data_IF_305700860243
#
_entry.id   IF_305700860243
#
_cell.length_a   1.000
_cell.length_b   1.000
_cell.length_c   1.000
_cell.angle_alpha   90.00
_cell.angle_beta   90.00
_cell.angle_gamma   90.00
#
_symmetry.space_group_name_H-M   'P 1'
#
loop_
_entity.id
_entity.type
_entity.pdbx_description
1 polymer ?
#
# COMPACT_ATOMS: atom_id res chain seq x y z
N UNK A 1 -34.48 14.57 -3.08
CA UNK A 1 -33.97 13.82 -4.12
C UNK A 1 -33.92 12.37 -3.95
N UNK A 2 -33.53 11.83 -2.84
CA UNK A 2 -33.30 10.51 -3.00
C UNK A 2 -34.76 9.64 -3.46
N UNK A 3 -35.85 9.99 -3.14
CA UNK A 3 -37.27 9.56 -3.32
C UNK A 3 -37.54 9.31 -4.88
N UNK A 4 -36.93 10.43 -5.58
CA UNK A 4 -37.10 10.57 -7.14
C UNK A 4 -36.26 9.40 -8.02
N UNK A 5 -34.85 8.96 -7.28
CA UNK A 5 -34.19 8.73 -7.88
C UNK A 5 -34.76 6.97 -7.73
N UNK A 6 -35.05 7.13 -6.43
CA UNK A 6 -35.77 5.23 -6.06
C UNK A 6 -36.99 4.67 -7.09
N UNK A 7 -37.49 5.85 -7.45
CA UNK A 7 -39.05 5.63 -7.98
C UNK A 7 -38.66 5.30 -9.36
N UNK A 8 -37.58 6.04 -9.98
CA UNK A 8 -36.98 5.82 -11.30
C UNK A 8 -36.60 4.58 -11.23
N UNK A 9 -35.82 3.70 -10.52
CA UNK A 9 -34.80 2.89 -10.91
C UNK A 9 -36.01 1.34 -10.59
N UNK A 10 -36.76 1.70 -9.94
CA UNK A 10 -38.12 0.37 -10.29
C UNK A 10 -38.92 0.45 -11.41
N UNK A 11 -39.05 1.78 -11.94
CA UNK A 11 -39.44 1.66 -13.42
C UNK A 11 -38.71 1.04 -14.73
N UNK A 12 -37.38 1.34 -14.39
CA UNK A 12 -36.49 0.90 -15.10
C UNK A 12 -36.18 -1.23 -15.23
N UNK A 13 -36.26 -1.16 -14.22
CA UNK A 13 -36.12 -3.35 -13.58
C UNK A 13 -37.52 -3.48 -14.91
N UNK A 14 -38.92 -2.96 -13.77
CA UNK A 14 -39.70 -3.53 -15.01
C UNK A 14 -40.00 -3.47 -16.33
N UNK A 15 -39.48 -2.57 -16.88
CA UNK A 15 -38.69 -2.24 -19.00
C UNK A 15 -38.26 -3.23 -18.54
N UNK A 16 -37.31 -3.58 -18.49
CA UNK A 16 -36.20 -4.92 -18.71
C UNK A 16 -36.36 -6.28 -18.65
N UNK A 17 -37.68 -6.80 -17.47
CA UNK A 17 -38.07 -7.93 -17.50
C UNK A 17 -39.30 -8.18 -18.63
N UNK A 18 -39.60 -7.09 -19.28
CA UNK A 18 -40.25 -7.26 -21.00
C UNK A 18 -39.56 -7.57 -21.72
N UNK A 19 -38.58 -7.31 -22.02
CA UNK A 19 -37.47 -7.55 -23.18
C UNK A 19 -36.95 -9.15 -23.69
N UNK A 20 -37.35 -9.67 -24.63
CA UNK A 20 -37.73 -10.68 -25.03
C UNK A 20 -36.69 -10.72 -26.33
N UNK A 21 -35.56 -11.42 -26.09
CA UNK A 21 -34.34 -11.10 -27.47
C UNK A 21 -34.55 -11.77 -28.27
N UNK A 22 -35.09 -12.98 -27.99
CA UNK A 22 -35.67 -14.12 -29.10
C UNK A 22 -36.43 -13.94 -30.19
N UNK A 23 -37.74 -12.67 -29.54
CA UNK A 23 -38.36 -12.44 -30.98
C UNK A 23 -37.53 -11.16 -31.57
N UNK A 24 -36.13 -11.36 -31.53
CA UNK A 24 -35.52 -10.51 -33.18
C UNK A 24 -35.20 -11.40 -33.70
N UNK A 25 -35.46 -11.11 -35.08
CA UNK A 25 -35.65 -12.06 -36.04
C UNK A 25 -33.95 -11.66 -37.16
N UNK A 26 -33.42 -10.59 -36.78
CA UNK A 26 -31.61 -10.59 -37.40
C UNK A 26 -30.94 -11.25 -36.00
N UNK A 27 -30.22 -12.49 -36.79
CA UNK A 27 -29.29 -12.79 -36.25
C UNK A 27 -28.18 -11.84 -35.12
N UNK A 28 -27.83 -11.49 -35.78
CA UNK A 28 -26.36 -10.84 -35.69
C UNK A 28 -27.15 -9.55 -34.80
N UNK A 29 -28.03 -8.98 -34.73
CA UNK A 29 -28.54 -8.07 -33.73
C UNK A 29 -29.01 -8.65 -32.82
N UNK A 30 -29.77 -10.09 -32.77
CA UNK A 30 -29.71 -11.17 -31.72
C UNK A 30 -28.64 -11.01 -30.56
N UNK A 31 -27.75 -11.33 -31.56
CA UNK A 31 -26.95 -11.73 -30.42
C UNK A 31 -25.83 -10.59 -29.73
N UNK A 32 -26.21 -9.01 -29.98
CA UNK A 32 -25.36 -7.96 -29.77
C UNK A 32 -26.01 -8.05 -29.02
N UNK A 33 -27.63 -7.68 -28.88
CA UNK A 33 -28.24 -7.41 -27.90
C UNK A 33 -28.19 -8.70 -26.52
N UNK A 34 -27.87 -9.68 -26.61
CA UNK A 34 -28.15 -10.16 -25.76
C UNK A 34 -26.58 -10.55 -24.86
N UNK A 35 -25.63 -10.01 -25.25
CA UNK A 35 -24.17 -9.95 -25.41
C UNK A 35 -24.31 -8.50 -24.31
N UNK A 36 -24.88 -7.75 -25.03
CA UNK A 36 -25.32 -5.81 -24.26
C UNK A 36 -25.94 -6.54 -22.50
N UNK A 37 -27.23 -7.22 -23.23
CA UNK A 37 -27.83 -7.67 -21.95
C UNK A 37 -26.98 -8.23 -20.85
N UNK A 38 -26.41 -9.11 -21.08
CA UNK A 38 -25.41 -10.08 -20.32
C UNK A 38 -24.09 -8.77 -19.40
N UNK A 39 -23.76 -8.01 -20.32
CA UNK A 39 -22.97 -6.59 -19.74
C UNK A 39 -23.40 -6.00 -19.24
N UNK A 40 -24.81 -5.30 -18.93
CA UNK A 40 -25.49 -4.88 -18.18
C UNK A 40 -25.48 -5.43 -16.74
N UNK A 41 -26.01 -6.68 -17.12
CA UNK A 41 -26.08 -7.11 -15.81
C UNK A 41 -25.21 -7.78 -15.02
N UNK A 42 -23.84 -7.60 -15.78
CA UNK A 42 -22.27 -8.16 -14.79
C UNK A 42 -22.05 -6.60 -14.48
N UNK A 43 -22.58 -5.15 -15.08
CA UNK A 43 -22.24 -4.20 -14.69
C UNK A 43 -23.22 -4.14 -13.31
N UNK A 44 -24.24 -3.99 -13.53
CA UNK A 44 -25.39 -3.90 -11.84
C UNK A 44 -25.30 -4.75 -10.88
N UNK A 45 -24.39 -5.75 -10.90
CA UNK A 45 -24.34 -6.72 -9.90
C UNK A 45 -22.65 -6.27 -9.28
N UNK A 46 -21.61 -5.74 -10.38
CA UNK A 46 -20.61 -4.70 -10.15
C UNK A 46 -20.64 -3.84 -9.26
N UNK A 47 -21.56 -2.39 -9.82
CA UNK A 47 -22.14 -1.58 -8.98
C UNK A 47 -22.51 -1.62 -7.52
N UNK A 48 -23.62 -2.96 -7.99
CA UNK A 48 -24.06 -3.26 -6.08
C UNK A 48 -22.97 -3.91 -5.20
N UNK A 49 -22.22 -4.40 -6.11
CA UNK A 49 -20.91 -4.70 -4.64
C UNK A 49 -20.41 -4.11 -4.29
N UNK A 50 -19.78 -2.72 -5.57
CA UNK A 50 -19.39 -1.55 -4.92
C UNK A 50 -20.08 -0.68 -4.08
N UNK A 51 -21.13 -0.43 -3.96
CA UNK A 51 -21.69 0.33 -3.38
C UNK A 51 -21.95 -0.47 -1.90
N UNK A 52 -21.79 -1.56 -1.99
CA UNK A 52 -22.02 -2.75 -0.79
C UNK A 52 -20.70 -2.06 0.16
N UNK A 53 -19.65 -2.52 -0.60
CA UNK A 53 -18.24 -2.35 0.01
C UNK A 53 -18.22 -0.98 0.62
N UNK A 54 -18.54 0.28 -0.26
CA UNK A 54 -18.37 1.55 0.47
C UNK A 54 -19.00 1.77 1.19
N UNK A 55 -20.63 1.10 1.63
CA UNK A 55 -21.05 1.02 2.88
C UNK A 55 -20.84 0.76 3.65
N UNK A 56 -19.46 -0.55 3.54
CA UNK A 56 -18.84 -1.03 4.75
C UNK A 56 -18.17 0.05 4.99
N UNK A 57 -17.35 0.10 4.07
CA UNK A 57 -15.86 1.22 4.47
C UNK A 57 -16.13 2.81 5.50
N UNK A 58 -17.79 3.29 5.18
CA UNK A 58 -18.06 4.19 5.60
C UNK A 58 -18.70 3.63 6.88
N UNK A 59 -18.95 2.43 7.59
CA UNK A 59 -19.28 2.19 8.11
C UNK A 59 -17.94 1.89 9.40
N UNK A 60 -17.14 1.60 8.77
CA UNK A 60 -15.49 1.55 9.45
C UNK A 60 -15.05 2.63 10.21
N UNK A 61 -14.87 3.47 9.18
CA UNK A 61 -14.73 4.84 9.19
C UNK A 61 -15.55 5.94 10.35
N UNK A 62 -16.41 5.36 10.68
CA UNK A 62 -17.49 6.03 11.59
C UNK A 62 -17.04 5.32 12.88
N UNK A 63 -16.98 4.01 13.20
CA UNK A 63 -16.35 3.59 14.28
C UNK A 63 -14.59 4.72 14.95
N UNK A 64 -14.43 4.88 14.11
CA UNK A 64 -12.90 5.98 14.35
C UNK A 64 -14.01 7.50 15.42
N UNK A 65 -15.00 7.85 14.58
CA UNK A 65 -15.45 9.33 14.92
C UNK A 65 -16.38 9.28 16.42
N UNK A 66 -17.33 7.84 16.81
CA UNK A 66 -17.87 7.48 17.80
C UNK A 66 -16.78 7.51 19.24
N UNK A 67 -17.35 8.33 20.27
CA UNK A 67 -16.43 8.75 21.30
C UNK A 67 -17.22 6.88 22.92
N UNK A 68 -16.08 6.16 22.69
CA UNK A 68 -16.52 5.22 23.67
C UNK A 68 -16.34 5.29 24.63
N UNK A 69 -16.12 6.49 25.70
CA UNK A 69 -16.21 6.88 27.31
C UNK A 69 -14.65 6.37 27.56
N UNK A 70 -14.11 5.92 27.41
CA UNK A 70 -12.55 6.02 27.75
C UNK A 70 -11.41 6.73 27.02
N UNK A 71 -11.03 7.54 27.79
CA UNK A 71 -9.91 8.94 27.04
C UNK A 71 -8.94 8.38 26.48
N UNK A 72 -8.29 7.35 26.75
CA UNK A 72 -7.18 7.04 26.41
C UNK A 72 -7.14 6.39 24.79
N UNK A 73 -7.92 5.09 24.69
CA UNK A 73 -9.01 4.99 23.13
C UNK A 73 -9.44 6.04 22.69
N UNK A 74 -10.06 7.30 22.62
CA UNK A 74 -10.57 8.02 21.98
C UNK A 74 -9.50 8.95 21.55
N UNK A 75 -8.48 9.38 22.12
CA UNK A 75 -7.22 9.91 22.08
C UNK A 75 -6.38 9.69 21.04
N UNK A 76 -6.40 7.56 21.05
CA UNK A 76 -5.59 6.75 19.98
C UNK A 76 -6.97 7.15 18.72
N UNK A 77 -8.12 6.92 18.91
CA UNK A 77 -9.09 7.24 17.69
C UNK A 77 -8.63 8.59 17.04
N UNK A 78 -8.52 9.60 17.45
CA UNK A 78 -8.41 10.63 16.92
C UNK A 78 -6.88 10.97 16.59
N UNK A 79 -5.90 10.36 17.04
CA UNK A 79 -4.61 10.82 16.33
C UNK A 79 -4.82 9.93 15.18
N UNK A 80 -5.32 8.91 15.24
CA UNK A 80 -5.72 8.04 13.65
C UNK A 80 -6.22 8.65 12.99
N UNK A 81 -7.47 9.20 12.67
CA UNK A 81 -8.23 10.16 12.42
C UNK A 81 -7.49 10.99 11.59
N UNK A 82 -6.36 11.78 12.58
CA UNK A 82 -5.35 12.85 12.10
C UNK A 82 -4.24 12.40 11.18
N UNK A 83 -4.17 11.10 11.11
CA UNK A 83 -3.47 10.12 10.31
C UNK A 83 -3.78 9.55 9.01
N UNK A 84 -5.29 9.45 8.50
CA UNK A 84 -5.74 8.64 8.04
C UNK A 84 -5.38 8.82 6.66
N UNK A 85 -5.34 10.11 6.16
CA UNK A 85 -4.01 10.43 4.58
C UNK A 85 -3.09 9.08 4.43
N UNK A 86 -2.23 9.47 5.51
CA UNK A 86 -0.79 8.35 5.75
C UNK A 86 -0.85 6.94 5.51
N UNK A 87 -2.29 6.67 6.40
CA UNK A 87 -2.23 4.67 6.41
C UNK A 87 -2.79 4.81 5.43
N UNK A 88 -3.39 5.17 4.56
CA UNK A 88 -4.29 4.43 3.70
C UNK A 88 -3.61 4.80 2.11
N UNK A 89 -2.03 5.45 2.17
CA UNK A 89 -1.47 5.83 1.03
C UNK A 89 -1.27 4.69 0.50
N UNK A 90 -0.81 3.18 1.15
CA UNK A 90 -0.69 2.10 0.52
C UNK A 90 -2.14 2.23 -0.54
N UNK A 91 -2.87 2.87 -0.79
CA UNK A 91 -4.30 1.85 -1.44
C UNK A 91 -3.87 2.88 -3.09
N UNK A 92 -2.47 3.89 -2.94
CA UNK A 92 -1.91 4.67 -4.32
C UNK A 92 -0.89 3.97 -4.58
N UNK A 93 -0.17 3.91 -3.40
CA UNK A 93 1.72 2.84 -3.73
C UNK A 93 1.20 1.01 -3.09
N UNK A 94 0.69 0.33 -4.19
CA UNK A 94 0.55 -1.07 -2.97
C UNK A 94 1.67 -1.57 -3.05
N UNK A 95 3.25 -1.23 -3.59
CA UNK A 95 4.53 -1.29 -2.45
C UNK A 95 4.60 -1.27 -1.41
N UNK A 96 4.18 -0.47 -0.73
CA UNK A 96 4.62 0.07 0.56
C UNK A 96 3.61 -1.18 1.86
N UNK A 97 5.01 -1.33 2.64
CA UNK A 97 4.84 -2.47 3.65
C UNK A 97 3.27 -1.74 4.57
N UNK A 98 2.34 -2.71 4.42
CA UNK A 98 0.97 -2.17 5.28
C UNK A 98 1.30 -1.74 6.86
N UNK A 99 2.19 -2.45 7.47
CA UNK A 99 2.98 -2.26 8.96
C UNK A 99 4.56 -1.73 8.74
N UNK A 100 4.90 -0.92 9.75
CA UNK A 100 6.22 -0.10 9.79
C UNK A 100 7.40 -1.48 10.96
N UNK A 101 7.24 -2.66 10.70
CA UNK A 101 7.70 -4.04 11.17
C UNK A 101 9.48 -3.64 10.56
N UNK A 102 9.43 -3.47 9.59
CA UNK A 102 10.70 -3.23 9.08
C UNK A 102 11.73 -2.14 9.07
N UNK A 103 10.96 -0.53 9.54
CA UNK A 103 11.84 0.17 9.94
C UNK A 103 11.84 0.43 11.55
N UNK A 104 10.63 -0.41 12.08
CA UNK A 104 11.23 -0.52 13.43
C UNK A 104 12.33 -1.28 13.84
N UNK A 105 12.21 -2.46 13.57
CA UNK A 105 13.89 -3.55 13.16
C UNK A 105 15.12 -2.79 12.96
N UNK A 106 15.04 -1.78 11.90
CA UNK A 106 15.80 -0.99 11.71
C UNK A 106 16.58 -0.36 12.92
N UNK A 107 15.60 0.35 13.12
CA UNK A 107 15.77 1.34 14.55
C UNK A 107 15.82 0.63 16.00
N UNK A 108 15.63 -0.68 16.04
CA UNK A 108 15.88 -1.23 17.34
C UNK A 108 17.16 -1.89 17.34
N UNK A 109 17.75 -1.80 16.36
CA UNK A 109 19.56 -2.09 15.99
C UNK A 109 20.38 -0.99 16.60
N UNK A 110 19.78 0.24 16.42
CA UNK A 110 20.61 1.33 16.76
C UNK A 110 20.11 1.98 18.28
N UNK A 111 18.99 1.58 18.87
CA UNK A 111 18.46 1.57 20.30
C UNK A 111 19.20 0.75 21.23
N UNK A 112 19.58 -0.51 20.67
CA UNK A 112 20.15 -1.67 21.28
C UNK A 112 21.27 -1.10 21.47
N UNK A 113 22.12 -0.52 20.54
CA UNK A 113 23.14 -0.20 20.30
C UNK A 113 23.84 0.72 21.23
N UNK A 114 22.47 2.18 21.54
CA UNK A 114 22.76 3.13 22.33
C UNK A 114 22.38 2.60 24.05
N UNK A 115 21.66 1.61 24.35
CA UNK A 115 21.56 0.82 25.24
C UNK A 115 22.60 0.46 25.87
N UNK A 116 23.55 -0.20 25.04
CA UNK A 116 24.98 -1.07 25.67
C UNK A 116 25.97 -0.10 25.43
N UNK A 117 26.06 0.69 24.04
CA UNK A 117 27.73 1.46 24.01
C UNK A 117 27.19 3.20 24.68
N UNK A 118 26.05 3.90 25.68
CA UNK A 118 25.24 5.06 25.62
C UNK A 118 25.65 5.77 25.01
N UNK A 119 26.18 7.32 24.59
CA UNK A 119 25.91 8.14 23.66
C UNK A 119 27.91 8.12 23.25
N UNK A 120 28.22 9.11 22.08
CA UNK A 120 29.04 9.48 21.79
C UNK A 120 29.44 10.68 22.21
N UNK A 121 30.43 10.63 22.79
CA UNK A 121 31.48 11.93 23.07
C UNK A 121 31.71 13.03 22.42
N UNK A 122 32.20 12.51 20.79
CA UNK A 122 32.58 13.48 19.98
C UNK A 122 31.72 13.80 18.93
N UNK A 123 31.78 14.52 17.55
CA UNK A 123 31.26 14.29 16.68
C UNK A 123 31.64 13.20 15.59
N UNK A 124 33.55 13.51 15.41
CA UNK A 124 33.89 11.94 14.80
C UNK A 124 33.51 10.65 14.94
N UNK A 125 32.80 10.57 16.93
CA UNK A 125 32.45 9.31 16.83
C UNK A 125 31.34 9.02 16.91
N UNK A 126 29.88 10.20 16.51
CA UNK A 126 29.22 10.37 15.71
C UNK A 126 29.09 9.67 14.76
N UNK A 127 29.79 10.46 14.12
CA UNK A 127 30.06 10.32 12.17
C UNK A 127 30.16 8.46 12.25
N UNK A 128 31.40 8.29 12.81
CA UNK A 128 32.09 6.96 12.83
C UNK A 128 30.92 5.91 13.55
N UNK A 129 30.12 5.77 14.31
CA UNK A 129 28.77 4.88 14.79
C UNK A 129 28.12 5.06 13.49
N UNK A 130 27.48 6.30 12.98
CA UNK A 130 26.30 6.25 11.92
C UNK A 130 26.78 5.48 10.76
N UNK A 131 27.97 6.14 10.10
CA UNK A 131 28.46 5.27 9.36
C UNK A 131 28.66 3.61 9.25
N UNK A 132 29.24 3.06 10.41
CA UNK A 132 29.50 1.75 10.47
C UNK A 132 27.84 1.47 10.27
N UNK A 133 27.29 1.36 11.76
CA UNK A 133 26.35 1.08 11.71
C UNK A 133 25.04 1.15 9.99
N UNK A 134 25.24 1.35 9.30
CA UNK A 134 24.69 1.90 8.06
C UNK A 134 25.42 0.74 7.05
N UNK A 135 26.80 0.83 7.01
CA UNK A 135 27.48 -0.03 6.61
C UNK A 135 26.90 -1.81 7.10
N UNK A 136 26.69 -1.95 8.12
CA UNK A 136 26.35 -3.37 8.56
C UNK A 136 25.01 -3.24 7.99
N UNK A 137 23.89 -2.58 8.35
CA UNK A 137 22.69 -3.15 8.05
C UNK A 137 22.39 -2.89 6.20
N UNK A 138 24.02 -2.10 5.59
CA UNK A 138 23.41 -2.22 4.07
C UNK A 138 23.60 -3.43 3.51
N UNK A 139 25.43 -4.18 4.18
CA UNK A 139 25.40 -5.17 4.20
C UNK A 139 24.66 -6.41 3.98
N UNK A 140 24.14 -6.57 5.16
CA UNK A 140 23.02 -7.46 5.68
C UNK A 140 22.16 -7.37 4.62
N UNK A 141 21.71 -6.50 4.25
CA UNK A 141 20.39 -6.75 3.01
C UNK A 141 20.62 -6.66 1.75
N UNK A 142 21.93 -7.01 1.38
CA UNK A 142 22.75 -6.80 0.02
C UNK A 142 22.82 -9.04 0.21
N UNK A 143 23.18 -9.21 1.15
CA UNK A 143 23.55 -10.85 1.89
C UNK A 143 25.15 -11.00 1.63
N UNK A 144 25.58 -9.58 1.91
CA UNK A 144 27.21 -9.72 1.93
C UNK A 144 27.59 -9.59 3.57
N UNK A 145 28.44 -10.67 3.89
CA UNK A 145 29.55 -10.26 4.60
C UNK A 145 29.93 -8.89 5.22
N UNK A 146 29.69 -8.44 6.34
CA UNK A 146 30.28 -7.33 6.95
C UNK A 146 31.92 -7.35 7.10
N UNK A 147 32.54 -7.96 7.37
CA UNK A 147 33.78 -8.22 7.76
C UNK A 147 33.85 -7.98 6.55
N UNK A 148 33.84 -8.98 5.15
CA UNK A 148 34.42 -10.01 4.03
C UNK A 148 34.73 -8.28 3.10
N UNK A 149 33.92 -6.96 3.41
CA UNK A 149 33.62 -5.80 2.55
C UNK A 149 34.62 -5.05 3.24
N UNK A 150 34.52 -4.77 4.89
CA UNK A 150 35.75 -3.93 5.25
C UNK A 150 36.82 -4.52 4.73
N UNK A 151 37.30 -5.96 4.66
CA UNK A 151 38.41 -6.35 4.64
C UNK A 151 38.84 -6.31 3.05
N UNK A 152 38.44 -5.96 2.16
CA UNK A 152 38.32 -6.06 0.96
C UNK A 152 38.43 -4.41 0.68
N UNK A 153 37.87 -3.47 1.31
CA UNK A 153 38.25 -2.27 1.49
C UNK A 153 39.82 -1.85 1.96
N UNK A 154 40.02 -2.43 2.94
CA UNK A 154 41.01 -2.28 3.81
C UNK A 154 42.31 -2.68 3.04
N UNK A 155 42.18 -3.69 2.35
CA UNK A 155 43.30 -4.72 1.71
C UNK A 155 43.07 -4.29 0.12
N UNK A 156 42.31 -3.15 -0.47
CA UNK A 156 42.26 -2.65 -1.66
C UNK A 156 42.12 -3.36 -2.72
N UNK A 157 41.73 -4.87 -2.53
CA UNK A 157 41.68 -5.56 -3.72
C UNK A 157 40.44 -5.52 -4.58
N UNK A 158 39.38 -4.93 -4.06
CA UNK A 158 38.13 -4.69 -5.16
C UNK A 158 37.18 -5.74 -6.01
N UNK A 159 37.31 -7.01 -5.24
CA UNK A 159 36.35 -7.96 -5.29
C UNK A 159 34.99 -7.55 -5.30
N UNK A 160 34.54 -7.04 -4.31
CA UNK A 160 33.13 -6.72 -3.90
C UNK A 160 33.04 -5.01 -4.80
N UNK A 161 31.82 -5.11 -5.36
CA UNK A 161 32.09 -3.84 -6.14
C UNK A 161 31.18 -3.21 -5.39
N UNK A 162 31.52 -1.43 -4.95
CA UNK A 162 30.46 -0.48 -3.89
C UNK A 162 29.13 -1.01 -3.66
N UNK A 163 28.67 -1.05 -2.66
CA UNK A 163 27.26 -1.36 -2.14
C UNK A 163 26.40 -0.03 -2.75
N UNK A 164 26.84 0.61 -3.14
CA UNK A 164 25.69 1.86 -3.89
C UNK A 164 25.87 1.58 -5.39
N UNK A 165 26.72 0.63 -5.58
CA UNK A 165 26.46 0.31 -7.17
C UNK A 165 25.68 -1.22 -7.33
N UNK A 166 25.84 -1.91 -6.38
CA UNK A 166 25.08 -3.21 -6.07
C UNK A 166 23.25 -2.65 -6.00
N UNK A 167 22.74 -1.55 -5.12
CA UNK A 167 22.10 -1.14 -5.03
C UNK A 167 21.37 -0.67 -6.03
N UNK A 168 21.66 -0.13 -6.95
CA UNK A 168 21.66 0.42 -8.10
C UNK A 168 20.93 -0.57 -9.09
N UNK A 169 22.45 -1.72 -9.44
CA UNK A 169 21.46 -2.72 -10.16
C UNK A 169 20.26 -3.48 -9.71
N UNK A 170 20.47 -4.03 -8.42
CA UNK A 170 19.14 -4.15 -7.73
C UNK A 170 18.38 -3.58 -7.94
N UNK A 171 18.10 -2.28 -7.92
CA UNK A 171 17.16 -1.79 -7.81
C UNK A 171 16.46 -1.60 -9.71
N UNK A 172 17.04 -1.53 -10.30
CA UNK A 172 16.75 -1.83 -11.78
C UNK A 172 16.31 -2.71 -12.39
N UNK A 173 16.53 -4.12 -11.58
CA UNK A 173 15.67 -5.38 -11.56
C UNK A 173 14.50 -5.37 -11.03
N UNK A 174 14.21 -4.64 -10.20
CA UNK A 174 12.65 -4.87 -9.40
C UNK A 174 12.00 -3.14 -9.16
N UNK A 175 11.64 -2.76 -10.38
CA UNK A 175 10.70 -1.45 -10.72
C UNK A 175 10.02 -1.87 -9.40
N UNK A 176 10.11 -1.49 -8.13
CA UNK A 176 9.47 -1.15 -6.77
C UNK A 176 8.63 -0.07 -6.84
N UNK A 177 8.79 0.73 -7.95
CA UNK A 177 8.17 2.38 -7.95
C UNK A 177 7.26 2.35 -9.31
N UNK A 178 6.63 0.99 -9.74
CA UNK A 178 5.79 1.42 -11.20
C UNK A 178 4.55 2.51 -10.59
N UNK A 179 4.21 2.64 -9.40
CA UNK A 179 2.82 3.46 -9.07
C UNK A 179 3.26 4.82 -8.80
N UNK A 180 4.67 5.02 -8.72
CA UNK A 180 5.35 6.90 -8.84
C UNK A 180 5.39 7.15 -10.16
N UNK A 181 5.39 6.23 -11.06
CA UNK A 181 6.02 6.73 -12.38
C UNK A 181 4.43 7.62 -13.32
N UNK A 182 5.03 9.50 -13.73
CA UNK A 182 3.88 10.02 -14.02
C UNK A 182 3.37 8.97 -14.91
N UNK A 183 1.68 9.26 -15.37
CA UNK A 183 0.85 8.71 -16.57
C UNK A 183 1.33 9.22 -17.81
#
# INVERSE_FOLDING_TARGET
MTQKLISNEKSVCDLLQTIEPKGIADESMRQTVEVLLNLIEQLQLKVKGLESENQHLRDENNLFSTDSGYEQLDERKRLTRLKISELLYVLEHPELPLHNNPAELAARTMVQRRNISYATQTLEGTQARDTFMSLVATTRKLGISFFEYVRDRISQVGNIPFLGTIIREKSALNPLSWSWMPE
#
